data_IF_065240750293
#
_entry.id   IF_065240750293
#
_cell.length_a   1.000
_cell.length_b   1.000
_cell.length_c   1.000
_cell.angle_alpha   90.00
_cell.angle_beta   90.00
_cell.angle_gamma   90.00
#
_symmetry.space_group_name_H-M   'P 1'
#
loop_
_entity.id
_entity.type
_entity.pdbx_description
1 polymer ?
#
# COMPACT_ATOMS: atom_id res chain seq x y z
N UNK A 1 7.97 24.36 -54.97
CA UNK A 1 6.99 24.94 -55.50
C UNK A 1 5.64 24.79 -55.40
N UNK A 2 4.44 25.86 -55.14
CA UNK A 2 3.36 25.24 -54.95
C UNK A 2 2.97 24.88 -53.00
N UNK A 3 3.10 26.33 -52.75
CA UNK A 3 2.04 26.26 -51.47
C UNK A 3 0.52 25.99 -52.14
N UNK A 4 -0.36 25.69 -50.97
CA UNK A 4 -1.34 26.24 -50.70
C UNK A 4 -2.43 26.31 -49.56
N UNK A 5 -3.20 27.20 -49.58
CA UNK A 5 -3.65 28.76 -49.16
C UNK A 5 -4.86 27.99 -47.76
N UNK A 6 -4.69 29.04 -46.67
CA UNK A 6 -5.42 28.83 -45.77
C UNK A 6 -6.48 29.67 -45.83
N UNK A 7 -7.87 29.65 -45.52
CA UNK A 7 -8.64 30.57 -45.65
C UNK A 7 -10.18 30.64 -44.15
N UNK A 8 -9.41 31.87 -44.35
CA UNK A 8 -10.37 33.04 -42.94
C UNK A 8 -11.41 33.08 -43.69
N UNK A 9 -12.42 32.77 -43.08
CA UNK A 9 -14.34 33.82 -42.84
C UNK A 9 -14.59 34.49 -41.56
N UNK A 10 -14.46 35.66 -41.87
CA UNK A 10 -15.54 36.44 -41.01
C UNK A 10 -16.64 36.91 -41.78
N UNK A 11 -17.93 36.87 -40.78
CA UNK A 11 -18.98 37.97 -40.82
C UNK A 11 -20.16 37.50 -40.16
N UNK A 12 -21.21 38.22 -39.48
CA UNK A 12 -21.35 39.77 -39.61
C UNK A 12 -22.59 40.21 -38.60
N UNK A 13 -22.27 41.45 -37.61
CA UNK A 13 -23.24 41.33 -36.59
C UNK A 13 -24.77 41.74 -37.48
N UNK A 14 -25.77 41.49 -36.99
CA UNK A 14 -26.83 42.51 -37.32
C UNK A 14 -28.17 42.18 -36.27
N UNK A 15 -28.04 43.85 -35.70
CA UNK A 15 -29.50 44.31 -34.73
C UNK A 15 -30.42 44.06 -35.32
N UNK A 16 -31.60 43.36 -34.61
CA UNK A 16 -32.97 43.66 -35.37
C UNK A 16 -34.12 43.88 -33.92
N UNK A 17 -34.50 44.98 -33.24
CA UNK A 17 -35.28 45.22 -32.29
C UNK A 17 -37.16 44.50 -32.17
N UNK A 18 -37.72 44.19 -31.37
CA UNK A 18 -39.22 44.47 -31.30
C UNK A 18 -39.11 42.41 -31.17
N UNK A 19 -39.98 42.30 -29.77
CA UNK A 19 -41.62 43.23 -29.75
C UNK A 19 -41.64 42.99 -28.13
N UNK A 20 -42.50 42.86 -27.19
CA UNK A 20 -42.82 42.71 -25.93
C UNK A 20 -43.93 41.68 -26.11
N UNK A 21 -43.89 40.70 -25.93
CA UNK A 21 -45.22 39.48 -25.16
C UNK A 21 -45.21 39.57 -23.70
N UNK A 22 -45.76 39.68 -23.03
CA UNK A 22 -45.94 39.70 -21.82
C UNK A 22 -46.75 38.31 -21.97
N UNK A 23 -46.62 37.27 -21.18
CA UNK A 23 -47.57 36.11 -20.46
C UNK A 23 -47.01 35.89 -19.04
N UNK A 24 -47.97 36.70 -18.16
CA UNK A 24 -47.71 36.16 -17.16
C UNK A 24 -47.73 34.73 -16.24
N UNK A 25 -46.92 33.75 -15.92
CA UNK A 25 -47.07 32.35 -15.45
C UNK A 25 -46.68 33.12 -13.80
N UNK A 26 -47.68 33.01 -13.12
CA UNK A 26 -47.31 32.78 -11.46
C UNK A 26 -47.29 31.10 -11.52
N UNK A 27 -45.88 31.22 -11.06
CA UNK A 27 -44.94 30.24 -10.16
C UNK A 27 -44.49 30.34 -8.57
N UNK A 28 -44.95 30.13 -7.25
CA UNK A 28 -44.15 30.64 -6.25
C UNK A 28 -43.09 29.43 -6.10
N UNK A 29 -42.26 30.11 -6.84
CA UNK A 29 -40.49 29.07 -5.99
C UNK A 29 -40.61 29.63 -4.44
N UNK A 30 -40.16 28.61 -4.00
CA UNK A 30 -39.60 28.58 -2.42
C UNK A 30 -38.44 28.67 -2.66
N UNK A 31 -37.64 29.47 -2.41
CA UNK A 31 -36.21 29.26 -1.81
C UNK A 31 -35.55 28.50 -2.02
N UNK A 32 -35.28 27.45 -2.14
CA UNK A 32 -34.43 26.16 -1.50
C UNK A 32 -33.33 26.76 -1.03
N UNK A 33 -33.01 26.91 0.21
CA UNK A 33 -31.35 27.20 0.62
C UNK A 33 -30.91 26.08 0.34
N UNK A 34 -29.51 25.77 -0.78
CA UNK A 34 -29.07 24.56 -0.65
C UNK A 34 -28.35 24.52 0.65
N UNK A 35 -27.58 23.12 0.88
CA UNK A 35 -26.89 22.75 2.09
C UNK A 35 -25.97 23.67 2.03
N UNK A 36 -25.57 23.99 3.04
CA UNK A 36 -23.77 24.60 3.43
C UNK A 36 -23.14 23.29 3.81
N UNK A 37 -22.39 22.57 2.36
CA UNK A 37 -21.10 21.84 2.42
C UNK A 37 -20.30 22.18 3.52
N UNK A 38 -20.31 22.13 4.51
CA UNK A 38 -19.11 21.90 5.71
C UNK A 38 -18.09 21.35 4.56
N UNK A 39 -16.89 21.78 4.44
CA UNK A 39 -15.44 20.69 4.45
C UNK A 39 -15.34 19.86 5.43
N UNK A 40 -15.46 18.38 6.10
CA UNK A 40 -14.73 17.71 6.83
C UNK A 40 -13.67 18.38 7.56
N UNK A 41 -13.84 19.05 8.69
CA UNK A 41 -12.72 19.67 9.32
C UNK A 41 -11.20 18.34 9.36
N UNK A 42 -10.43 18.53 8.68
CA UNK A 42 -9.23 18.09 8.73
C UNK A 42 -8.48 18.22 9.98
N UNK A 43 -8.93 17.29 11.59
CA UNK A 43 -8.14 17.25 12.21
C UNK A 43 -6.67 17.00 11.72
N UNK A 44 -5.70 17.86 12.05
CA UNK A 44 -4.63 17.98 11.78
C UNK A 44 -3.80 17.18 13.50
N UNK A 45 -3.72 15.37 13.19
CA UNK A 45 -3.05 15.01 14.35
C UNK A 45 -2.28 15.47 15.05
N UNK A 46 -1.87 16.32 15.77
CA UNK A 46 -1.31 16.84 16.38
C UNK A 46 -0.77 15.87 18.09
N UNK A 47 0.39 14.84 17.49
CA UNK A 47 1.17 14.56 18.35
C UNK A 47 1.98 15.03 19.24
N UNK A 48 1.21 15.19 20.34
CA UNK A 48 1.99 15.92 21.55
C UNK A 48 2.59 14.96 22.27
N UNK A 49 4.02 15.11 22.27
CA UNK A 49 5.25 14.54 23.00
C UNK A 49 5.79 12.88 22.76
N UNK A 50 5.65 12.66 21.84
CA UNK A 50 6.57 11.39 21.44
C UNK A 50 7.41 11.52 19.86
N UNK A 51 8.48 11.16 20.44
CA UNK A 51 9.40 10.49 19.31
C UNK A 51 9.92 9.48 18.77
N UNK A 52 10.81 9.21 17.85
CA UNK A 52 11.36 7.68 17.71
C UNK A 52 12.90 7.60 18.66
N UNK A 53 13.37 6.69 18.65
CA UNK A 53 14.64 6.29 19.16
C UNK A 53 15.64 6.30 17.38
N UNK A 54 16.48 7.27 17.61
CA UNK A 54 17.44 7.26 16.56
C UNK A 54 18.37 6.59 16.01
N UNK A 55 18.81 5.35 16.82
CA UNK A 55 19.26 3.90 16.68
C UNK A 55 18.37 3.09 16.28
N UNK A 56 17.95 1.95 15.84
CA UNK A 56 17.23 1.04 15.48
C UNK A 56 17.37 -0.05 16.73
N UNK A 57 16.34 -0.12 17.64
CA UNK A 57 16.19 -1.19 18.71
C UNK A 57 16.38 -2.43 17.83
N UNK A 58 15.99 -2.51 16.84
CA UNK A 58 15.74 -3.85 16.19
C UNK A 58 16.16 -4.01 14.80
N UNK A 59 17.31 -4.96 13.85
CA UNK A 59 17.16 -4.20 12.48
C UNK A 59 18.31 -6.11 11.71
N UNK A 60 17.15 -6.22 10.52
CA UNK A 60 17.80 -7.02 9.66
C UNK A 60 18.82 -5.80 8.63
N UNK A 61 19.81 -6.27 8.62
CA UNK A 61 20.65 -5.39 7.37
C UNK A 61 21.09 -6.28 6.88
N UNK A 62 21.27 -7.29 6.83
CA UNK A 62 21.34 -8.41 5.51
C UNK A 62 22.73 -8.99 4.89
N UNK A 63 23.32 -8.60 6.19
CA UNK A 63 25.04 -8.71 6.00
C UNK A 63 25.76 -10.29 5.95
N UNK A 64 24.85 -10.99 5.68
CA UNK A 64 24.98 -12.43 5.79
C UNK A 64 25.09 -13.49 5.18
N UNK A 65 25.16 -14.44 4.70
CA UNK A 65 24.97 -14.84 3.12
C UNK A 65 24.12 -16.80 3.48
N UNK A 66 23.57 -16.82 2.88
CA UNK A 66 22.05 -17.64 2.83
C UNK A 66 20.64 -17.66 3.21
N UNK A 67 20.29 -18.47 4.03
CA UNK A 67 18.54 -18.20 4.51
C UNK A 67 18.73 -17.01 5.33
N UNK A 68 17.32 -16.46 5.16
CA UNK A 68 17.08 -15.39 6.28
C UNK A 68 16.86 -15.67 7.48
N UNK A 69 17.71 -15.42 8.61
CA UNK A 69 18.25 -15.36 9.60
C UNK A 69 16.77 -16.12 10.54
N UNK A 70 16.87 -17.06 11.25
CA UNK A 70 15.64 -17.81 12.07
C UNK A 70 15.60 -17.03 13.22
N UNK A 71 16.50 -16.55 13.98
CA UNK A 71 16.45 -15.30 14.96
C UNK A 71 15.11 -14.63 14.58
N UNK A 72 15.17 -14.19 13.34
CA UNK A 72 14.48 -12.60 12.88
C UNK A 72 13.51 -13.02 11.86
N UNK A 73 13.07 -13.95 11.16
CA UNK A 73 12.21 -14.29 10.01
C UNK A 73 11.50 -16.27 10.13
N UNK A 74 10.42 -16.00 9.60
CA UNK A 74 10.21 -17.50 9.83
C UNK A 74 9.41 -17.65 8.45
N UNK A 75 8.58 -18.52 7.59
CA UNK A 75 8.12 -18.75 6.88
C UNK A 75 6.52 -18.83 6.81
N UNK A 76 5.48 -18.24 6.17
CA UNK A 76 4.60 -18.62 5.51
C UNK A 76 4.30 -19.58 4.72
N UNK A 77 4.00 -21.39 4.60
CA UNK A 77 4.65 -22.16 3.73
C UNK A 77 2.89 -22.34 2.55
N UNK A 78 2.98 -22.84 1.33
CA UNK A 78 1.66 -22.84 1.13
C UNK A 78 1.32 -22.17 -0.38
N UNK A 79 0.30 -22.50 -0.40
CA UNK A 79 -0.66 -21.81 -2.21
C UNK A 79 -1.95 -22.49 -2.10
N UNK A 80 -2.57 -22.24 -1.26
CA UNK A 80 -3.68 -22.12 -1.13
C UNK A 80 -4.88 -21.23 -1.84
N UNK A 81 -4.04 -19.83 -2.41
CA UNK A 81 -4.25 -18.73 -2.76
C UNK A 81 -4.43 -17.54 -1.53
N UNK A 82 -4.20 -17.85 -0.72
CA UNK A 82 -4.17 -16.51 0.82
C UNK A 82 -5.47 -16.08 0.93
N UNK A 83 -6.64 -16.05 0.56
CA UNK A 83 -7.11 -15.56 0.48
C UNK A 83 -7.54 -14.45 -0.64
N UNK A 84 -7.31 -14.40 -1.63
CA UNK A 84 -6.55 -13.30 -3.00
C UNK A 84 -6.46 -14.20 -4.02
N UNK A 85 -6.43 -15.74 -4.01
CA UNK A 85 -6.69 -16.30 -5.19
C UNK A 85 -5.38 -16.24 -6.06
N UNK A 86 -4.41 -15.95 -5.06
CA UNK A 86 -2.67 -15.83 -5.17
C UNK A 86 -2.07 -17.61 -6.49
N UNK A 87 -1.34 -17.38 -7.01
CA UNK A 87 -0.91 -18.61 -8.19
C UNK A 87 0.32 -19.09 -7.62
N UNK A 88 0.66 -18.53 -6.72
CA UNK A 88 2.38 -19.13 -5.89
C UNK A 88 2.23 -19.94 -4.95
N UNK A 89 3.42 -21.18 -4.79
CA UNK A 89 3.70 -21.77 -3.69
C UNK A 89 4.25 -21.20 -2.60
N UNK A 90 4.34 -20.08 -1.98
CA UNK A 90 5.31 -19.98 -0.59
C UNK A 90 5.86 -21.32 -0.15
N UNK A 91 7.50 -21.05 -0.18
CA UNK A 91 8.32 -21.71 0.09
C UNK A 91 9.50 -21.21 1.70
N UNK A 92 10.52 -22.27 1.47
CA UNK A 92 12.03 -21.49 2.56
C UNK A 92 12.85 -22.44 1.50
N UNK A 93 12.68 -22.15 0.58
CA UNK A 93 13.67 -22.81 -0.03
C UNK A 93 14.94 -21.75 -0.86
N UNK A 94 15.94 -21.81 -0.29
CA UNK A 94 16.76 -20.75 -1.03
C UNK A 94 16.78 -20.03 -2.43
N UNK A 95 16.13 -20.96 -3.43
CA UNK A 95 15.47 -20.33 -4.58
C UNK A 95 14.25 -19.16 -4.64
N UNK A 96 13.70 -19.18 -3.52
CA UNK A 96 12.87 -17.97 -3.40
C UNK A 96 13.08 -16.59 -2.23
N UNK A 97 14.12 -17.32 -1.13
CA UNK A 97 14.35 -16.65 -0.09
C UNK A 97 16.00 -16.29 0.11
N UNK A 98 16.66 -15.54 -0.27
CA UNK A 98 18.51 -15.59 -0.07
C UNK A 98 18.99 -14.53 0.26
N UNK A 99 19.85 -14.02 1.12
CA UNK A 99 20.59 -13.32 1.61
C UNK A 99 21.57 -13.03 1.02
N UNK A 100 22.49 -12.59 0.53
CA UNK A 100 23.65 -12.15 -0.11
C UNK A 100 24.14 -10.72 -0.69
N UNK A 101 25.22 -10.23 -0.68
CA UNK A 101 25.60 -8.99 -0.98
C UNK A 101 25.01 -7.87 -0.58
N UNK A 102 25.04 -8.39 1.11
CA UNK A 102 24.76 -7.14 1.86
C UNK A 102 22.26 -6.59 1.89
N UNK A 103 21.96 -7.51 1.34
CA UNK A 103 20.67 -7.40 0.87
C UNK A 103 20.06 -9.37 0.84
N UNK A 104 18.71 -8.94 1.38
CA UNK A 104 17.86 -10.02 1.39
C UNK A 104 17.18 -9.61 -0.29
N UNK A 105 16.77 -10.94 -0.77
CA UNK A 105 16.77 -11.34 -2.85
C UNK A 105 15.04 -12.08 -1.93
N UNK A 106 13.71 -11.66 -2.00
CA UNK A 106 12.34 -12.69 -2.55
C UNK A 106 12.07 -13.04 -4.16
N UNK A 107 12.61 -14.36 -4.26
CA UNK A 107 12.44 -13.98 -5.46
C UNK A 107 11.14 -15.27 -6.03
N UNK A 108 10.08 -14.83 -7.14
CA UNK A 108 9.20 -15.61 -7.43
C UNK A 108 9.83 -16.05 -8.82
N UNK A 109 9.01 -17.60 -9.32
CA UNK A 109 9.77 -18.15 -10.17
C UNK A 109 8.59 -19.05 -10.87
N UNK A 110 8.58 -19.09 -12.08
CA UNK A 110 7.64 -19.54 -12.98
C UNK A 110 8.46 -21.27 -12.79
N UNK A 111 7.80 -21.88 -11.65
CA UNK A 111 7.76 -23.45 -11.49
C UNK A 111 7.01 -24.06 -10.77
N UNK A 112 6.18 -25.57 -11.27
CA UNK A 112 5.17 -26.08 -10.86
C UNK A 112 5.83 -26.60 -9.40
N UNK A 113 5.36 -26.07 -8.38
CA UNK A 113 5.00 -27.11 -7.03
C UNK A 113 4.01 -26.77 -6.35
N UNK A 114 3.55 -28.21 -5.94
CA UNK A 114 2.47 -28.47 -5.09
C UNK A 114 0.99 -27.90 -5.70
N UNK A 115 1.13 -28.36 -7.04
CA UNK A 115 -0.43 -27.91 -7.41
C UNK A 115 -0.60 -26.27 -8.51
N UNK A 116 0.40 -25.99 -7.61
CA UNK A 116 0.65 -24.27 -8.04
C UNK A 116 1.56 -23.97 -8.99
N UNK A 117 1.92 -23.13 -10.34
CA UNK A 117 2.38 -22.61 -11.29
C UNK A 117 3.57 -21.98 -11.31
N UNK A 118 4.22 -21.34 -9.79
CA UNK A 118 4.79 -20.38 -9.52
C UNK A 118 4.78 -20.77 -7.62
N UNK A 119 6.31 -20.13 -7.92
CA UNK A 119 7.07 -20.71 -6.26
C UNK A 119 7.65 -19.33 -5.97
N UNK A 120 7.79 -18.75 -4.43
CA UNK A 120 8.18 -17.63 -3.99
C UNK A 120 8.30 -17.78 -2.76
N UNK A 121 8.57 -16.41 -1.69
CA UNK A 121 8.21 -16.60 -0.51
C UNK A 121 7.76 -15.67 0.04
N UNK A 122 7.08 -15.93 1.51
CA UNK A 122 6.61 -14.73 2.22
C UNK A 122 7.40 -14.74 3.70
N UNK A 123 8.11 -13.85 3.73
CA UNK A 123 8.71 -13.97 5.36
C UNK A 123 7.66 -13.78 6.34
N UNK A 124 8.03 -13.58 7.30
CA UNK A 124 7.34 -12.94 8.80
C UNK A 124 8.38 -12.85 9.73
N UNK A 125 8.31 -11.84 10.55
CA UNK A 125 8.67 -11.62 11.87
C UNK A 125 7.70 -12.34 13.36
N UNK A 126 6.93 -12.96 12.84
CA UNK A 126 5.99 -13.18 13.87
C UNK A 126 6.37 -13.98 15.09
N UNK A 127 6.24 -13.67 16.25
CA UNK A 127 6.90 -14.05 18.10
C UNK A 127 8.66 -13.81 17.89
N UNK A 128 8.87 -12.64 16.77
CA UNK A 128 10.55 -12.82 16.79
C UNK A 128 10.24 -10.91 17.01
N UNK A 129 9.71 -10.53 16.21
CA UNK A 129 9.48 -9.11 16.63
C UNK A 129 7.77 -8.60 16.22
N UNK A 130 7.62 -8.52 17.37
CA UNK A 130 6.26 -8.03 17.41
C UNK A 130 6.22 -7.08 18.35
N UNK A 131 5.48 -6.07 17.32
CA UNK A 131 5.55 -4.40 18.40
C UNK A 131 4.42 -3.87 17.96
N UNK A 132 4.38 -2.81 19.15
CA UNK A 132 3.22 -2.23 19.53
C UNK A 132 3.59 -0.85 19.65
N UNK A 133 3.25 0.01 18.55
CA UNK A 133 3.64 1.05 18.01
C UNK A 133 5.54 0.94 17.71
N UNK A 134 5.50 2.12 17.28
CA UNK A 134 6.81 2.51 16.69
C UNK A 134 7.03 2.93 15.49
N UNK A 135 8.39 3.10 14.96
CA UNK A 135 8.97 3.05 13.44
C UNK A 135 9.18 1.85 13.13
N UNK A 136 8.77 1.98 11.59
CA UNK A 136 9.69 0.60 10.89
C UNK A 136 9.47 1.04 9.42
N UNK A 137 10.93 1.19 9.35
CA UNK A 137 11.57 1.41 7.57
C UNK A 137 12.25 0.10 7.19
N UNK A 138 11.62 -0.02 5.67
CA UNK A 138 12.03 -0.72 5.15
C UNK A 138 12.85 -0.14 3.68
N UNK A 139 13.97 -0.70 3.41
CA UNK A 139 14.78 0.02 1.97
C UNK A 139 14.87 -1.31 1.13
N UNK A 140 13.53 -1.29 0.16
CA UNK A 140 13.49 -1.88 -0.94
C UNK A 140 13.07 -1.55 -2.48
N UNK A 141 13.88 -2.59 -3.05
CA UNK A 141 13.51 -2.30 -4.56
C UNK A 141 12.49 -3.29 -5.11
N UNK A 142 11.51 -2.48 -6.17
CA UNK A 142 10.47 -3.97 -6.36
C UNK A 142 10.26 -4.47 -7.52
N UNK A 143 9.73 -5.72 -7.68
CA UNK A 143 9.43 -6.27 -8.81
C UNK A 143 8.98 -5.04 -10.15
N UNK A 144 8.71 -5.63 -11.20
CA UNK A 144 8.33 -5.44 -12.68
C UNK A 144 7.37 -6.36 -12.95
N UNK A 145 6.48 -6.01 -13.60
CA UNK A 145 5.82 -6.82 -15.36
C UNK A 145 4.78 -7.04 -14.44
N UNK A 146 3.85 -7.42 -15.29
CA UNK A 146 2.20 -8.20 -15.00
C UNK A 146 2.31 -9.16 -14.64
N UNK A 147 1.09 -9.13 -13.61
CA UNK A 147 1.35 -10.56 -12.37
C UNK A 147 1.96 -10.68 -11.07
N UNK A 148 3.07 -10.10 -11.11
CA UNK A 148 3.85 -9.27 -9.69
C UNK A 148 3.27 -8.38 -8.81
N UNK A 149 2.89 -8.54 -7.18
CA UNK A 149 2.51 -8.43 -6.13
C UNK A 149 3.57 -8.34 -5.26
N UNK A 150 4.41 -7.54 -5.29
CA UNK A 150 5.49 -7.61 -3.88
C UNK A 150 4.72 -6.65 -2.38
N UNK A 151 4.86 -6.93 -1.28
CA UNK A 151 4.06 -6.35 -0.36
C UNK A 151 5.14 -5.90 0.74
N UNK A 152 4.94 -5.03 1.15
CA UNK A 152 5.55 -4.81 3.19
C UNK A 152 4.65 -4.69 3.62
N UNK A 153 4.37 -5.53 4.72
CA UNK A 153 2.72 -5.19 5.74
C UNK A 153 2.71 -5.75 7.00
N UNK A 154 1.65 -5.23 7.64
CA UNK A 154 1.73 -5.97 9.10
C UNK A 154 0.74 -6.86 9.36
N UNK A 155 0.81 -7.69 10.27
CA UNK A 155 -0.54 -8.11 10.72
C UNK A 155 -0.81 -8.43 12.25
N UNK A 156 -1.58 -8.49 12.80
CA UNK A 156 -2.21 -8.66 14.71
C UNK A 156 -1.64 -9.93 14.68
N UNK A 157 -0.31 -10.17 15.79
CA UNK A 157 -0.35 -11.33 16.42
C UNK A 157 -0.88 -11.64 16.72
N UNK A 158 -1.59 -11.36 17.95
CA UNK A 158 -2.84 -11.54 18.66
C UNK A 158 -4.15 -11.92 18.54
N UNK A 159 -4.34 -11.36 17.25
CA UNK A 159 -6.49 -11.66 16.71
C UNK A 159 -7.04 -11.14 18.04
N UNK A 160 -6.76 -10.34 18.46
CA UNK A 160 -7.66 -9.38 20.08
C UNK A 160 -9.13 -9.37 19.68
N UNK A 161 -9.33 -8.91 18.62
CA UNK A 161 -10.88 -8.89 17.94
C UNK A 161 -11.50 -9.44 17.08
N UNK A 162 -11.04 -10.93 16.91
CA UNK A 162 -11.34 -12.12 15.72
C UNK A 162 -10.85 -11.67 14.33
N UNK A 163 -10.95 -12.59 13.48
CA UNK A 163 -10.18 -12.66 12.73
C UNK A 163 -10.49 -11.81 11.56
N UNK A 164 -9.41 -11.44 10.41
CA UNK A 164 -9.11 -10.41 9.46
C UNK A 164 -10.88 -9.84 8.74
N UNK A 165 -11.09 -8.40 8.79
CA UNK A 165 -10.23 -7.74 9.07
C UNK A 165 -10.48 -7.13 10.52
N UNK A 166 -11.15 -7.79 11.34
CA UNK A 166 -11.40 -6.93 12.67
C UNK A 166 -10.26 -6.72 13.47
N UNK A 167 -9.11 -7.73 13.56
CA UNK A 167 -8.07 -7.42 14.07
C UNK A 167 -6.75 -6.21 13.62
N UNK A 168 -7.38 -5.76 12.01
CA UNK A 168 -6.65 -4.91 11.76
C UNK A 168 -5.55 -5.70 10.77
N UNK A 169 -4.94 -4.61 9.61
CA UNK A 169 -3.66 -4.94 9.01
C UNK A 169 -3.55 -3.47 8.22
N UNK A 170 -2.00 -3.69 8.04
CA UNK A 170 -1.16 -1.97 8.32
C UNK A 170 -0.43 -2.66 6.31
N UNK A 171 -0.73 -1.80 5.74
CA UNK A 171 0.41 -2.14 4.76
C UNK A 171 0.86 -0.78 3.87
N UNK A 172 2.34 -1.18 4.32
CA UNK A 172 3.05 -0.39 4.09
C UNK A 172 3.62 0.36 2.95
N UNK A 173 3.86 -1.15 2.09
CA UNK A 173 3.64 -0.95 0.59
C UNK A 173 3.54 -1.98 0.06
N UNK A 174 2.46 -1.82 -0.76
CA UNK A 174 1.87 -2.39 -2.07
C UNK A 174 2.51 -2.54 -3.58
N UNK A 175 2.15 -2.84 -4.46
CA UNK A 175 2.84 -2.25 -5.71
C UNK A 175 1.97 -3.64 -6.54
N UNK A 176 1.74 -3.25 -7.69
CA UNK A 176 1.17 -4.62 -8.64
C UNK A 176 1.93 -3.81 -10.15
N UNK A 177 2.35 -5.00 -10.74
CA UNK A 177 2.86 -4.87 -11.85
C UNK A 177 2.34 -4.62 -13.02
N UNK A 178 1.50 -4.27 -13.36
CA UNK A 178 0.22 -4.07 -14.47
C UNK A 178 0.03 -2.07 -14.16
N UNK A 179 0.52 -1.79 -13.14
CA UNK A 179 -0.25 -0.66 -12.66
C UNK A 179 1.58 0.02 -12.22
N UNK A 180 2.94 -0.28 -12.62
CA UNK A 180 4.14 0.10 -12.74
C UNK A 180 4.35 1.60 -12.27
N UNK A 181 4.93 1.35 -10.95
CA UNK A 181 5.56 2.60 -10.17
C UNK A 181 4.51 3.01 -9.02
N UNK A 182 3.36 2.63 -9.40
CA UNK A 182 2.42 3.14 -8.41
C UNK A 182 2.30 2.42 -7.05
N UNK A 183 2.51 3.00 -6.14
CA UNK A 183 2.64 2.43 -4.90
C UNK A 183 1.98 2.82 -3.96
N UNK A 184 1.20 1.63 -3.25
CA UNK A 184 0.01 1.74 -2.32
C UNK A 184 0.32 2.03 -0.38
N UNK A 185 0.25 3.15 0.13
CA UNK A 185 -0.28 2.58 1.64
C UNK A 185 -1.83 2.72 2.18
N UNK A 186 -2.25 1.64 2.60
CA UNK A 186 -3.28 1.12 2.90
C UNK A 186 -3.65 0.83 4.60
N UNK A 187 -4.75 0.81 4.97
CA UNK A 187 -4.82 0.37 6.70
C UNK A 187 -6.49 -0.14 5.98
N UNK A 188 -6.46 -2.00 6.87
CA UNK A 188 -7.59 -2.40 6.91
C UNK A 188 -8.17 -2.56 8.55
N UNK A 189 -9.04 -2.71 8.58
CA UNK A 189 -9.81 -3.09 9.50
C UNK A 189 -11.93 -3.18 9.49
N UNK A 190 -12.21 -3.88 10.10
CA UNK A 190 -14.00 -3.85 10.24
C UNK A 190 -14.93 -2.88 9.49
N UNK A 191 -14.37 -1.72 9.91
CA UNK A 191 -14.69 -0.48 8.93
C UNK A 191 -14.63 0.04 7.80
N UNK A 192 -13.14 -0.25 7.85
CA UNK A 192 -12.59 0.29 6.17
C UNK A 192 -11.91 -0.58 5.94
N UNK A 193 -12.15 -1.47 4.83
CA UNK A 193 -11.55 -2.50 3.99
C UNK A 193 -12.27 -2.81 2.78
N UNK A 194 -11.58 -3.82 1.69
CA UNK A 194 -11.88 -3.46 0.65
C UNK A 194 -12.71 -3.84 0.02
N UNK A 195 -13.32 -5.00 0.96
CA UNK A 195 -14.63 -5.97 0.50
C UNK A 195 -16.19 -4.80 -0.06
N UNK A 196 -15.70 -4.04 0.94
CA UNK A 196 -17.10 -2.75 1.13
C UNK A 196 -15.93 -1.50 0.29
N UNK A 197 -15.09 -1.55 -0.11
CA UNK A 197 -14.53 -0.65 -0.65
C UNK A 197 -14.51 1.00 0.53
N UNK A 198 -14.18 0.64 1.54
CA UNK A 198 -14.03 1.71 2.80
C UNK A 198 -12.73 2.17 3.10
N UNK A 199 -11.75 1.22 2.96
CA UNK A 199 -10.38 1.14 3.24
C UNK A 199 -9.63 2.25 3.18
N UNK A 200 -8.99 2.87 4.38
CA UNK A 200 -7.88 4.03 4.04
C UNK A 200 -7.13 3.69 3.17
N UNK A 201 -6.66 4.28 2.40
CA UNK A 201 -5.41 4.02 1.09
C UNK A 201 -5.07 5.08 0.64
N UNK A 202 -3.63 5.50 0.33
CA UNK A 202 -3.31 6.55 -0.43
C UNK A 202 -2.20 6.30 -1.12
N UNK A 203 -1.93 6.73 -2.25
CA UNK A 203 -1.10 5.88 -3.47
C UNK A 203 0.25 7.19 -3.66
N UNK A 204 1.37 6.72 -4.46
CA UNK A 204 2.45 7.53 -4.65
C UNK A 204 2.95 7.08 -5.94
N UNK A 205 3.17 7.60 -6.86
CA UNK A 205 4.34 7.27 -8.49
C UNK A 205 5.61 7.55 -7.63
N UNK A 206 6.18 6.47 -7.91
CA UNK A 206 7.37 6.84 -7.62
C UNK A 206 8.23 6.25 -8.85
N UNK A 207 8.80 6.71 -10.10
CA UNK A 207 9.37 6.74 -11.54
C UNK A 207 10.36 5.80 -11.02
N UNK A 208 11.21 5.30 -10.27
CA UNK A 208 12.19 4.67 -9.73
C UNK A 208 12.23 3.22 -9.25
N UNK A 209 10.56 3.04 -8.90
CA UNK A 209 10.74 1.76 -7.64
C UNK A 209 11.18 0.31 -7.68
N UNK A 210 11.40 -0.05 -9.25
CA UNK A 210 12.04 -1.25 -9.58
C UNK A 210 13.34 -0.73 -10.03
N UNK A 211 14.01 0.20 -10.49
CA UNK A 211 15.55 0.77 -10.62
C UNK A 211 16.30 0.70 -9.70
N UNK A 212 15.57 1.26 -8.42
CA UNK A 212 16.33 1.90 -7.39
C UNK A 212 15.53 1.62 -5.80
N UNK A 213 16.56 1.38 -4.92
CA UNK A 213 16.43 1.52 -3.47
C UNK A 213 15.22 2.40 -2.90
N UNK A 214 13.86 2.21 -2.26
CA UNK A 214 13.25 3.25 -1.87
C UNK A 214 12.95 2.96 -0.16
N UNK A 215 13.02 3.93 0.28
CA UNK A 215 12.52 3.52 2.08
C UNK A 215 10.88 3.72 1.81
N UNK A 216 10.63 2.51 2.22
CA UNK A 216 9.02 2.77 2.93
C UNK A 216 9.37 2.74 4.36
N UNK A 217 7.67 3.57 5.05
CA UNK A 217 8.05 3.67 5.99
C UNK A 217 6.53 4.04 6.90
N UNK A 218 6.54 3.85 8.19
CA UNK A 218 5.39 3.33 9.01
C UNK A 218 6.21 3.96 10.13
N UNK A 219 5.32 5.31 10.63
CA UNK A 219 5.28 5.91 11.48
C UNK A 219 3.76 5.43 12.38
N UNK A 220 4.12 4.70 13.63
CA UNK A 220 2.62 3.99 14.15
C UNK A 220 3.00 4.44 15.47
N UNK A 221 1.00 4.82 16.31
CA UNK A 221 1.21 5.68 17.43
C UNK A 221 0.21 5.57 17.76
N UNK A 222 -0.15 5.61 19.50
CA UNK A 222 -1.82 5.58 19.47
C UNK A 222 -2.60 6.30 19.01
N UNK A 223 -2.06 7.46 18.26
CA UNK A 223 -3.22 8.45 18.00
C UNK A 223 -3.35 8.71 16.12
N UNK A 224 -2.21 7.94 15.42
CA UNK A 224 -2.26 8.04 13.85
C UNK A 224 -0.74 6.89 13.22
N UNK A 225 -1.93 6.49 12.27
CA UNK A 225 -0.71 5.49 11.40
C UNK A 225 -0.24 6.57 10.55
N UNK A 226 0.85 7.10 9.92
CA UNK A 226 1.99 7.45 8.88
C UNK A 226 2.31 6.79 8.09
N UNK A 227 2.45 6.44 6.72
CA UNK A 227 3.23 6.24 5.52
C UNK A 227 3.70 7.68 5.16
N UNK A 228 5.23 7.14 5.02
CA UNK A 228 5.81 7.91 4.69
C UNK A 228 6.85 6.49 3.42
N UNK A 229 7.47 7.40 2.11
CA UNK A 229 7.94 7.36 0.98
C UNK A 229 9.06 7.97 0.87
N UNK A 230 10.03 8.02 1.12
CA UNK A 230 11.56 8.80 1.32
C UNK A 230 11.63 9.76 1.48
N UNK A 231 11.08 9.22 2.97
CA UNK A 231 10.78 10.96 3.94
C UNK A 231 9.07 11.46 3.62
N UNK A 232 8.75 11.79 2.43
CA UNK A 232 7.33 12.65 2.30
C UNK A 232 6.74 11.37 2.72
N UNK A 233 5.68 12.23 3.57
CA UNK A 233 3.95 12.07 4.15
C UNK A 233 3.85 11.50 3.02
N UNK A 234 3.03 10.74 2.65
CA UNK A 234 1.56 10.44 1.77
C UNK A 234 0.50 9.70 2.19
N UNK A 235 0.64 9.23 3.72
CA UNK A 235 -0.48 8.84 4.17
C UNK A 235 -1.14 9.09 5.49
N UNK A 236 -2.12 9.26 5.99
CA UNK A 236 -2.50 9.96 7.50
C UNK A 236 -3.71 9.33 7.74
N UNK A 237 -4.11 8.00 8.66
CA UNK A 237 -4.96 7.60 9.68
C UNK A 237 -5.02 8.79 10.90
N UNK A 238 -6.00 9.05 11.20
CA UNK A 238 -6.57 9.32 12.49
C UNK A 238 -6.99 8.28 13.65
N UNK A 239 -6.59 7.92 14.84
CA UNK A 239 -7.35 7.48 15.54
C UNK A 239 -8.37 8.13 16.06
N UNK A 240 -9.84 8.06 15.46
CA UNK A 240 -10.63 8.71 15.75
C UNK A 240 -12.14 8.66 16.70
N UNK A 241 -10.87 7.68 18.24
CA UNK A 241 -11.83 7.36 19.02
C UNK A 241 -13.38 6.71 19.01
N UNK A 242 -13.40 5.87 17.80
CA UNK A 242 -14.70 4.90 18.02
C UNK A 242 -14.20 3.46 17.92
N UNK A 243 -13.48 3.19 18.85
CA UNK A 243 -12.93 1.71 19.29
C UNK A 243 -12.48 0.95 18.17
N UNK A 244 -12.45 -0.55 18.41
CA UNK A 244 -11.62 -1.28 17.47
C UNK A 244 -12.05 -1.50 15.78
N UNK A 245 -13.32 -1.42 15.86
CA UNK A 245 -13.71 -1.35 14.04
C UNK A 245 -12.86 -0.24 14.06
N UNK A 246 -13.24 0.81 14.15
CA UNK A 246 -12.45 1.91 13.62
C UNK A 246 -10.67 1.98 13.55
N UNK A 247 -10.25 1.41 14.72
CA UNK A 247 -9.13 1.47 15.29
C UNK A 247 -8.08 0.49 16.01
N UNK A 248 -8.16 -0.64 15.83
CA UNK A 248 -7.86 -1.62 15.54
C UNK A 248 -6.43 -2.06 16.08
N UNK A 249 -5.43 -1.03 15.79
CA UNK A 249 -3.99 -0.38 16.01
C UNK A 249 -3.54 -0.44 17.10
N UNK A 250 -4.08 -0.66 18.18
CA UNK A 250 -3.44 -0.96 19.65
C UNK A 250 -2.65 -2.36 20.68
N UNK A 251 -2.99 -3.39 19.57
CA UNK A 251 -2.60 -4.41 19.86
C UNK A 251 -1.27 -4.89 19.27
N UNK A 252 -0.27 -5.48 19.37
CA UNK A 252 0.90 -6.01 18.77
C UNK A 252 0.62 -6.46 17.39
N UNK A 253 1.75 -5.82 16.21
CA UNK A 253 1.59 -6.27 14.90
C UNK A 253 3.05 -7.37 14.76
N UNK A 254 2.84 -8.00 13.07
CA UNK A 254 4.56 -8.08 13.35
C UNK A 254 4.51 -8.25 11.72
N UNK A 255 5.87 -7.93 11.32
CA UNK A 255 5.68 -7.60 9.60
C UNK A 255 5.95 -8.28 8.54
N UNK A 256 5.12 -8.37 7.48
CA UNK A 256 5.32 -9.43 6.75
C UNK A 256 6.23 -9.04 5.17
N UNK A 257 6.69 -9.75 4.70
CA UNK A 257 7.47 -9.47 3.35
C UNK A 257 7.41 -10.74 2.10
N UNK A 258 6.90 -10.01 1.37
CA UNK A 258 6.53 -11.16 -0.03
C UNK A 258 6.69 -10.67 -1.28
N UNK A 259 6.42 -11.91 -1.97
CA UNK A 259 6.42 -11.44 -3.34
C UNK A 259 5.06 -12.30 -4.23
N UNK A 260 3.88 -12.02 -3.82
CA UNK A 260 2.69 -12.61 -4.53
C UNK A 260 2.69 -12.47 -6.28
N UNK A 261 1.50 -13.64 -6.55
CA UNK A 261 1.82 -13.77 -8.24
C UNK A 261 0.46 -13.85 -8.43
N UNK A 262 -0.21 -13.35 -9.22
CA UNK A 262 -1.99 -13.26 -9.58
C UNK A 262 -2.31 -12.63 -8.60
N UNK A 263 -3.42 -13.11 -8.25
CA UNK A 263 -4.43 -13.19 -7.25
C UNK A 263 -5.40 -12.12 -8.18
N UNK A 264 -6.09 -11.82 -7.24
CA UNK A 264 -7.82 -10.66 -7.76
C UNK A 264 -7.11 -9.21 -8.33
N UNK A 265 -6.04 -8.93 -7.49
CA UNK A 265 -5.39 -8.03 -7.54
C UNK A 265 -3.95 -7.52 -8.68
N UNK A 266 -3.20 -8.12 -8.26
CA UNK A 266 -2.16 -8.52 -8.85
C UNK A 266 -1.91 -9.10 -10.40
N UNK A 267 -2.63 -10.14 -10.49
CA UNK A 267 -3.38 -10.84 -11.82
C UNK A 267 -4.49 -9.84 -12.36
N UNK A 268 -5.12 -8.68 -12.02
CA UNK A 268 -6.39 -8.68 -12.77
C UNK A 268 -6.08 -8.53 -13.97
N UNK A 269 -4.91 -8.07 -14.65
CA UNK A 269 -4.71 -7.75 -16.40
C UNK A 269 -3.83 -9.43 -16.76
N UNK A 270 -4.00 -10.26 -15.83
CA UNK A 270 -3.21 -11.24 -16.14
C UNK A 270 -2.16 -11.59 -15.50
N UNK A 271 -1.07 -12.48 -16.04
CA UNK A 271 0.36 -12.28 -15.81
C UNK A 271 1.13 -12.88 -16.90
N UNK A 272 2.48 -12.02 -17.07
CA UNK A 272 3.02 -12.05 -17.97
C UNK A 272 4.38 -13.58 -18.01
N UNK A 273 4.08 -14.41 -18.56
CA UNK A 273 5.13 -15.61 -17.57
C UNK A 273 6.58 -15.46 -18.58
N UNK A 274 6.87 -14.41 -19.38
CA UNK A 274 8.32 -14.11 -19.81
C UNK A 274 9.00 -13.33 -18.97
N UNK A 275 8.68 -12.67 -17.98
CA UNK A 275 9.15 -11.71 -17.08
C UNK A 275 10.11 -12.39 -15.83
N UNK A 276 9.61 -13.86 -15.52
CA UNK A 276 10.07 -14.56 -14.65
C UNK A 276 11.54 -15.16 -15.11
N UNK A 277 12.51 -15.42 -13.59
CA UNK A 277 11.89 -14.50 -12.44
C UNK A 277 12.06 -13.43 -11.90
N UNK A 278 11.12 -12.97 -11.14
CA UNK A 278 11.26 -11.67 -10.58
C UNK A 278 11.46 -11.51 -9.04
N UNK A 279 12.25 -10.09 -8.58
CA UNK A 279 12.54 -10.27 -7.07
C UNK A 279 12.36 -8.89 -6.69
N UNK A 280 11.96 -9.29 -5.22
CA UNK A 280 11.92 -7.96 -4.70
C UNK A 280 12.79 -7.93 -3.63
N UNK A 281 13.54 -6.98 -3.95
CA UNK A 281 15.47 -6.77 -3.30
C UNK A 281 15.08 -5.83 -1.80
N UNK A 282 15.59 -6.49 -0.58
CA UNK A 282 15.78 -5.72 0.65
C UNK A 282 17.03 -4.87 1.28
N UNK A 283 17.34 -3.91 1.25
CA UNK A 283 18.46 -4.01 1.71
C UNK A 283 18.66 -3.66 3.31
N UNK A 284 17.65 -3.28 3.83
CA UNK A 284 17.48 -3.28 5.49
C UNK A 284 15.94 -3.37 5.73
N UNK A 285 15.36 -3.69 6.79
CA UNK A 285 14.67 -3.75 7.51
C UNK A 285 14.71 -3.06 9.28
N UNK A 286 14.54 -2.07 9.50
CA UNK A 286 14.91 -1.15 10.89
C UNK A 286 13.66 -1.10 11.85
N UNK A 287 13.61 -1.24 13.17
CA UNK A 287 12.22 -1.35 13.92
C UNK A 287 12.75 0.07 15.45
N UNK A 288 12.38 0.96 15.40
CA UNK A 288 12.66 2.19 16.48
C UNK A 288 11.52 2.18 17.20
N UNK A 289 11.68 2.41 18.67
CA UNK A 289 10.91 2.10 19.44
C UNK A 289 10.37 3.78 19.62
N UNK A 290 9.19 3.52 19.54
CA UNK A 290 8.74 5.72 20.08
C UNK A 290 9.26 5.13 21.82
N UNK A 291 9.26 6.69 22.12
CA UNK A 291 10.13 7.70 23.03
C UNK A 291 9.15 8.58 23.33
N UNK A 292 8.29 8.26 24.72
CA UNK A 292 7.31 9.57 25.25
C UNK A 292 8.47 10.68 25.22
N UNK A 293 8.11 11.54 25.53
CA UNK A 293 9.21 12.82 26.06
C UNK A 293 8.60 13.50 27.11
#
# INVERSE_FOLDING_TARGET
MIYRKIKNAYFLIALSAGSILSCQSCSSGKDVEEPIIIPPTSVTVVDKNWTFETTPFWADEFDYNGLPATAKWDYDLGGSGWGNNEKQYYTNALANASVADGKLSITAKKESMNGMAYTSARLVTRNKLDVLYGRIEVSAKLPTGKGTWPAIWMLPTDRAYGDWPKSGEIDIMEHVGYDQNNVHFTTHTEAYYFKINTQKTSTKMIPDASSAFHKYRVDWTPYAVRGYYDDVIIFEFANEGKGYKVWPFDKRFHLLLNLAIGGDWGGSQGIDDNIFPQKMEVDYVRYYKMIEK
#
